data_IF_804665046185
#
_entry.id   IF_804665046185
#
_cell.length_a   1.000
_cell.length_b   1.000
_cell.length_c   1.000
_cell.angle_alpha   90.00
_cell.angle_beta   90.00
_cell.angle_gamma   90.00
#
_symmetry.space_group_name_H-M   'P 1'
#
loop_
_entity.id
_entity.type
_entity.pdbx_description
1 polymer ?
#
# COMPACT_ATOMS: atom_id res chain seq x y z
N UNK A 1 -26.62 -9.12 -1.26
CA UNK A 1 -25.93 -9.49 -0.24
C UNK A 1 -24.94 -8.44 -0.12
N UNK A 2 -24.19 -8.07 0.28
CA UNK A 2 -23.29 -6.93 0.39
C UNK A 2 -22.16 -7.89 1.08
N UNK A 3 -20.89 -7.37 0.73
CA UNK A 3 -19.27 -7.96 0.70
C UNK A 3 -19.57 -8.16 2.79
N UNK A 4 -19.20 -9.41 3.16
CA UNK A 4 -19.13 -9.60 4.57
C UNK A 4 -17.73 -9.31 4.83
N UNK A 5 -17.37 -8.80 6.38
CA UNK A 5 -15.69 -8.33 6.91
C UNK A 5 -14.97 -9.36 6.21
N UNK A 6 -15.71 -10.85 6.30
CA UNK A 6 -14.72 -11.55 6.15
C UNK A 6 -14.08 -11.75 4.96
N UNK A 7 -14.93 -11.48 3.90
CA UNK A 7 -14.79 -11.29 2.58
C UNK A 7 -13.37 -9.87 2.13
N UNK A 8 -13.67 -8.95 2.73
CA UNK A 8 -13.26 -8.55 2.47
C UNK A 8 -11.30 -8.46 3.38
N UNK A 9 -11.61 -8.86 4.67
CA UNK A 9 -10.24 -9.50 5.27
C UNK A 9 -9.51 -10.35 3.72
N UNK A 10 -10.29 -11.29 3.78
CA UNK A 10 -10.21 -12.40 2.15
C UNK A 10 -9.04 -11.63 1.38
N UNK A 11 -10.16 -10.54 0.94
CA UNK A 11 -9.27 -9.62 -0.21
C UNK A 11 -8.17 -9.11 -0.11
N UNK A 12 -8.07 -8.35 0.99
CA UNK A 12 -6.79 -8.02 1.59
C UNK A 12 -5.60 -9.06 1.67
N UNK A 13 -5.56 -10.13 2.26
CA UNK A 13 -5.02 -11.08 2.71
C UNK A 13 -4.78 -11.15 1.59
N UNK A 14 -5.08 -11.60 0.54
CA UNK A 14 -4.65 -12.36 -1.38
C UNK A 14 -3.85 -10.96 -2.14
N UNK A 15 -4.15 -9.80 -1.53
CA UNK A 15 -3.23 -8.58 -1.85
C UNK A 15 -2.03 -8.46 -1.27
N UNK A 16 -1.89 -8.86 0.10
CA UNK A 16 -0.31 -8.98 0.63
C UNK A 16 0.06 -10.20 -0.27
N UNK A 17 -0.52 -11.27 -0.19
CA UNK A 17 -0.02 -12.63 -0.80
C UNK A 17 0.86 -11.67 -2.37
N UNK A 18 0.21 -11.19 -2.80
CA UNK A 18 0.78 -10.74 -3.89
C UNK A 18 1.72 -9.57 -4.15
N UNK A 19 1.27 -8.97 -3.11
CA UNK A 19 2.40 -7.70 -2.79
C UNK A 19 3.66 -8.30 -2.53
N UNK A 20 3.83 -9.11 -1.65
CA UNK A 20 4.90 -9.65 -0.81
C UNK A 20 5.98 -10.33 -2.42
N UNK A 21 5.14 -10.63 -3.44
CA UNK A 21 5.41 -11.12 -4.42
C UNK A 21 6.51 -9.83 -5.12
N UNK A 22 5.93 -8.79 -4.84
CA UNK A 22 6.51 -7.36 -5.39
C UNK A 22 5.30 -7.58 -6.77
N UNK A 23 4.72 -7.40 -6.75
CA UNK A 23 3.35 -7.29 -7.94
C UNK A 23 2.81 -5.84 -7.35
N UNK A 24 3.08 -4.52 -8.64
CA UNK A 24 2.84 -3.21 -8.58
C UNK A 24 1.16 -3.01 -8.38
N UNK A 25 0.68 -4.10 -9.16
CA UNK A 25 -0.86 -3.84 -9.47
C UNK A 25 -1.75 -4.02 -7.48
N UNK A 26 -0.92 -5.29 -7.28
CA UNK A 26 -1.52 -5.67 -5.68
C UNK A 26 -1.13 -4.52 -4.81
N UNK A 27 0.19 -3.46 -4.73
CA UNK A 27 0.54 -2.77 -3.79
C UNK A 27 -0.38 -1.88 -4.62
N UNK A 28 -0.53 -1.74 -5.32
CA UNK A 28 -1.36 -0.17 -5.89
C UNK A 28 -2.40 -0.27 -5.35
N UNK A 29 -3.21 -1.34 -5.79
CA UNK A 29 -4.26 -1.46 -4.61
C UNK A 29 -5.01 -1.64 -3.59
N UNK A 30 -3.78 -2.17 -2.75
CA UNK A 30 -3.49 -1.56 -1.22
C UNK A 30 -3.54 -0.47 -1.17
N UNK A 31 -2.70 0.37 -1.47
CA UNK A 31 -2.58 1.87 -1.26
C UNK A 31 -3.94 2.43 -1.36
N UNK A 32 -4.90 2.28 -2.67
CA UNK A 32 -6.40 2.24 -2.88
C UNK A 32 -6.85 2.58 -2.16
N UNK A 33 -6.93 1.12 -1.37
CA UNK A 33 -7.88 0.91 -0.67
C UNK A 33 -7.80 1.70 0.83
N UNK A 34 -6.99 1.50 1.46
CA UNK A 34 -6.18 2.56 2.23
C UNK A 34 -6.75 4.03 1.89
N UNK A 35 -6.38 4.69 1.13
CA UNK A 35 -6.89 6.21 1.03
C UNK A 35 -8.05 6.16 0.72
N UNK A 36 -8.92 5.36 0.62
CA UNK A 36 -10.35 5.15 0.22
C UNK A 36 -11.30 5.10 0.86
N UNK A 37 -10.80 3.98 2.26
CA UNK A 37 -11.30 3.22 2.98
C UNK A 37 -12.56 2.11 2.20
N UNK A 38 -12.06 1.81 1.12
CA UNK A 38 -12.88 0.89 0.08
C UNK A 38 -12.95 -0.47 0.87
N UNK A 39 -14.02 -1.69 0.88
CA UNK A 39 -13.97 -2.69 1.33
C UNK A 39 -14.40 -3.01 2.65
N UNK A 40 -14.39 -1.88 3.48
CA UNK A 40 -14.84 -1.94 5.04
C UNK A 40 -13.36 -1.54 5.68
N UNK A 41 -12.13 -1.08 4.94
CA UNK A 41 -11.13 -0.75 5.57
C UNK A 41 -11.04 0.89 5.83
N UNK A 42 -10.67 1.14 6.95
CA UNK A 42 -10.53 2.34 7.39
C UNK A 42 -9.26 3.39 6.63
N UNK A 43 -9.67 4.28 6.73
CA UNK A 43 -9.16 5.34 5.72
C UNK A 43 -7.75 5.21 6.57
N UNK A 44 -6.89 4.80 6.44
CA UNK A 44 -4.79 5.46 6.65
C UNK A 44 -4.15 5.88 5.97
N UNK A 45 -4.00 6.98 5.87
CA UNK A 45 -2.77 7.93 4.69
C UNK A 45 -1.64 7.20 4.92
N UNK A 46 -1.31 7.00 6.13
CA UNK A 46 0.29 6.30 6.38
C UNK A 46 0.29 5.12 6.01
N UNK A 47 -0.36 4.06 5.36
CA UNK A 47 -0.44 2.64 5.44
C UNK A 47 -0.39 3.01 3.70
N UNK A 48 -1.15 4.12 3.37
CA UNK A 48 -1.95 4.08 1.50
C UNK A 48 -0.52 4.61 1.19
N UNK A 49 -0.01 5.54 1.85
CA UNK A 49 1.57 5.91 1.29
C UNK A 49 2.33 4.95 1.47
N UNK A 50 2.76 3.67 2.37
CA UNK A 50 3.73 2.95 1.90
C UNK A 50 3.60 1.88 0.87
N UNK A 51 2.10 1.55 1.13
CA UNK A 51 1.89 0.73 -0.45
C UNK A 51 1.64 1.28 -1.67
N UNK A 52 1.66 2.74 -1.90
CA UNK A 52 1.86 3.70 -2.97
C UNK A 52 3.78 3.99 -3.00
N UNK A 53 4.12 3.73 -2.13
CA UNK A 53 5.64 4.16 -2.28
C UNK A 53 6.30 2.82 -2.71
N UNK A 54 5.86 1.51 -2.29
CA UNK A 54 6.31 0.39 -2.51
C UNK A 54 5.79 -0.09 -4.43
N UNK A 55 4.77 0.39 -4.55
CA UNK A 55 3.92 0.06 -6.09
C UNK A 55 4.84 0.89 -7.05
N UNK A 56 5.25 1.79 -6.34
CA UNK A 56 6.16 3.53 -7.21
C UNK A 56 7.48 2.36 -7.67
N UNK A 57 8.14 1.86 -6.80
CA UNK A 57 9.61 1.17 -6.78
C UNK A 57 9.39 0.37 -7.58
N UNK A 58 8.28 -0.27 -7.86
CA UNK A 58 7.64 -1.26 -9.05
C UNK A 58 7.25 -1.12 -9.96
N UNK A 59 7.67 0.02 -10.11
CA UNK A 59 7.43 1.00 -11.28
C UNK A 59 6.06 0.97 -11.71
N UNK A 60 4.99 1.38 -11.01
CA UNK A 60 3.79 1.95 -10.77
C UNK A 60 3.80 3.19 -11.22
N UNK A 61 3.81 4.05 -12.20
CA UNK A 61 4.10 5.51 -12.66
C UNK A 61 2.20 6.45 -11.53
N UNK A 62 0.89 5.19 -11.30
CA UNK A 62 -0.19 5.45 -10.77
C UNK A 62 0.34 6.06 -9.55
N UNK A 63 0.66 4.68 -9.06
CA UNK A 63 1.26 4.88 -7.44
C UNK A 63 2.00 5.79 -7.09
N UNK A 64 3.18 6.57 -7.94
CA UNK A 64 3.85 7.63 -7.91
C UNK A 64 2.95 9.03 -7.86
N UNK A 65 2.19 8.80 -8.51
CA UNK A 65 1.34 10.48 -8.49
C UNK A 65 -0.25 10.11 -7.00
N UNK A 66 -0.55 9.28 -6.86
CA UNK A 66 -1.02 9.05 -5.60
C UNK A 66 -0.45 9.05 -4.47
N UNK A 67 0.84 8.95 -4.25
CA UNK A 67 1.55 8.77 -3.08
C UNK A 67 1.87 10.32 -3.10
N UNK A 68 2.00 11.45 -4.09
CA UNK A 68 2.22 12.78 -4.27
C UNK A 68 0.95 13.28 -3.91
N UNK A 69 0.07 12.77 -4.15
CA UNK A 69 -1.51 13.81 -3.92
C UNK A 69 -2.31 13.46 -1.90
N UNK A 70 -1.48 12.23 -1.44
CA UNK A 70 -2.03 12.17 -0.54
C UNK A 70 -0.96 12.89 0.63
N UNK A 71 0.33 12.73 -0.06
CA UNK A 71 1.54 13.68 0.65
C UNK A 71 1.19 15.11 1.09
N UNK A 72 -0.08 15.86 0.30
CA UNK A 72 -0.36 17.15 0.54
C UNK A 72 -0.91 17.31 2.05
N UNK A 73 -1.88 15.82 2.47
CA UNK A 73 -2.44 15.85 3.54
C UNK A 73 -2.11 15.12 4.50
N UNK A 74 -0.92 14.93 4.76
CA UNK A 74 -0.45 14.16 5.74
C UNK A 74 1.04 15.07 6.18
N UNK A 75 1.54 14.76 7.37
CA UNK A 75 2.23 15.83 8.02
C UNK A 75 3.82 15.35 7.69
N UNK A 76 4.83 16.07 7.85
CA UNK A 76 5.73 15.11 7.72
C UNK A 76 6.69 14.01 8.32
N UNK A 77 5.91 14.08 9.38
CA UNK A 77 5.82 12.98 10.36
C UNK A 77 5.52 11.78 9.98
N UNK A 78 4.69 12.14 9.52
CA UNK A 78 3.55 10.95 9.06
C UNK A 78 4.23 10.34 8.04
N UNK A 79 4.76 11.31 6.75
CA UNK A 79 5.58 10.69 5.62
C UNK A 79 6.52 10.23 5.66
N UNK A 80 7.36 10.21 6.93
CA UNK A 80 8.68 9.50 7.51
C UNK A 80 8.25 8.00 8.23
N UNK A 81 7.02 8.11 8.65
CA UNK A 81 6.32 7.18 9.35
C UNK A 81 6.25 5.83 7.95
N UNK A 82 5.31 6.13 7.18
CA UNK A 82 5.13 5.87 6.20
C UNK A 82 6.37 5.02 5.62
N UNK A 83 7.70 5.94 5.01
CA UNK A 83 8.32 5.31 4.11
C UNK A 83 9.67 4.22 5.29
N UNK A 84 9.35 5.13 6.32
CA UNK A 84 9.91 3.80 7.31
C UNK A 84 9.36 2.12 7.59
N UNK A 85 7.72 2.35 7.34
CA UNK A 85 7.00 0.64 6.97
C UNK A 85 7.66 -0.22 5.72
N UNK A 86 8.11 1.45 5.02
CA UNK A 86 7.89 0.67 3.73
C UNK A 86 9.24 0.20 3.53
N UNK A 87 10.49 0.42 4.29
CA UNK A 87 11.40 -0.01 4.35
C UNK A 87 11.36 -1.61 5.44
N UNK A 88 11.15 -1.42 5.97
CA UNK A 88 10.49 -2.44 7.10
C UNK A 88 10.05 -3.53 6.23
N UNK A 89 9.08 -3.58 5.08
CA UNK A 89 8.41 -4.36 4.62
C UNK A 89 9.50 -5.16 3.49
N UNK A 90 10.03 -4.22 2.65
CA UNK A 90 11.00 -4.88 1.81
C UNK A 90 12.04 -5.59 3.24
N UNK A 91 12.35 -5.49 4.06
CA UNK A 91 13.17 -6.41 4.92
C UNK A 91 12.46 -8.07 5.45
N UNK A 92 11.11 -7.32 5.92
CA UNK A 92 10.66 -8.67 6.62
C UNK A 92 10.42 -9.27 4.90
N UNK A 93 9.59 -9.36 3.98
CA UNK A 93 9.03 -9.99 2.83
C UNK A 93 10.28 -10.49 1.87
N UNK A 94 11.78 -10.01 2.25
CA UNK A 94 12.83 -10.69 2.17
C UNK A 94 12.55 -10.45 0.51
N UNK A 95 12.55 -9.07 0.34
CA UNK A 95 12.25 -8.89 -1.12
C UNK A 95 13.88 -8.29 -1.73
N UNK A 96 14.11 -8.60 -2.99
CA UNK A 96 15.41 -8.34 -3.50
C UNK A 96 15.32 -7.89 -4.80
N UNK A 97 16.26 -6.50 -5.01
CA UNK A 97 16.34 -6.55 -5.96
C UNK A 97 16.98 -6.85 -7.23
N UNK A 98 16.78 -7.52 -8.26
CA UNK A 98 17.84 -7.92 -9.25
C UNK A 98 18.95 -7.50 -8.62
N UNK A 99 20.12 -8.02 -8.50
CA UNK A 99 21.64 -7.52 -8.45
C UNK A 99 21.64 -7.25 -10.03
#
# INVERSE_FOLDING_TARGET
MGISLKSAAFLVQSQLVDAAAGDPDALYELGVAYSTGTNGIDVDLIEAHKWFNLAALNGSTEAQMCRAEISEEMTAREIAEAQRQARAWLSETGYRRAA
#
